data_IF_868415207252
#
_entry.id   IF_868415207252
#
_cell.length_a   1.000
_cell.length_b   1.000
_cell.length_c   1.000
_cell.angle_alpha   90.00
_cell.angle_beta   90.00
_cell.angle_gamma   90.00
#
_symmetry.space_group_name_H-M   'P 1'
#
loop_
_entity.id
_entity.type
_entity.pdbx_description
1 polymer ?
#
# COMPACT_ATOMS: atom_id res chain seq x y z
N UNK A 1 41.61 -43.17 15.63
CA UNK A 1 41.38 -41.82 15.14
C UNK A 1 40.00 -41.43 14.47
N UNK A 2 39.22 -42.08 13.44
CA UNK A 2 38.11 -42.02 12.94
C UNK A 2 36.90 -41.74 13.59
N UNK A 3 36.60 -43.12 14.78
CA UNK A 3 35.60 -43.03 15.58
C UNK A 3 35.54 -42.27 16.65
N UNK A 4 36.96 -41.59 16.99
CA UNK A 4 36.77 -40.14 17.99
C UNK A 4 36.04 -38.86 17.03
N UNK A 5 36.56 -38.92 16.04
CA UNK A 5 35.92 -37.75 15.05
C UNK A 5 34.34 -37.68 15.03
N UNK A 6 33.88 -38.95 14.35
CA UNK A 6 32.46 -39.02 14.00
C UNK A 6 31.78 -38.93 15.84
N UNK A 7 32.19 -39.33 16.93
CA UNK A 7 31.62 -38.91 18.11
C UNK A 7 31.60 -37.44 18.46
N UNK A 8 32.77 -36.23 17.81
CA UNK A 8 33.14 -35.52 18.11
C UNK A 8 31.68 -34.58 16.79
N UNK A 9 31.72 -35.55 15.75
CA UNK A 9 30.67 -34.66 14.80
C UNK A 9 28.74 -34.97 15.09
N UNK A 10 29.03 -35.98 15.80
CA UNK A 10 27.83 -36.26 16.33
C UNK A 10 27.21 -35.16 17.39
N UNK A 11 28.64 -34.58 18.52
CA UNK A 11 28.29 -33.81 19.42
C UNK A 11 27.75 -32.62 19.02
N UNK A 12 28.46 -32.44 17.63
CA UNK A 12 27.78 -31.01 17.55
C UNK A 12 26.87 -30.74 16.61
N UNK A 13 26.24 -31.69 15.61
CA UNK A 13 24.72 -31.90 15.54
C UNK A 13 23.81 -32.10 16.51
N UNK A 14 24.22 -32.75 17.78
CA UNK A 14 23.36 -32.90 18.83
C UNK A 14 22.85 -30.99 19.35
N UNK A 15 24.05 -30.37 19.80
CA UNK A 15 23.92 -28.87 19.86
C UNK A 15 23.17 -28.47 19.23
N UNK A 16 23.12 -28.30 17.74
CA UNK A 16 22.81 -27.55 16.83
C UNK A 16 21.10 -27.96 16.98
N UNK A 17 20.83 -29.26 17.11
CA UNK A 17 19.38 -29.93 17.36
C UNK A 17 18.95 -29.12 18.60
N UNK A 18 18.87 -28.86 19.42
CA UNK A 18 18.84 -28.20 20.76
C UNK A 18 18.52 -27.11 20.95
N UNK A 19 19.44 -25.98 19.69
CA UNK A 19 19.38 -24.88 20.06
C UNK A 19 17.71 -23.84 19.53
N UNK A 20 17.02 -24.49 20.50
CA UNK A 20 15.73 -24.06 20.51
C UNK A 20 15.63 -22.90 20.85
N UNK A 21 14.28 -21.66 19.92
CA UNK A 21 13.92 -20.44 20.50
C UNK A 21 13.76 -20.86 22.01
N UNK A 22 14.31 -19.97 23.08
CA UNK A 22 14.03 -19.86 24.61
C UNK A 22 13.01 -18.95 24.55
N UNK A 23 10.99 -19.71 24.96
CA UNK A 23 10.38 -18.93 25.03
C UNK A 23 10.59 -17.79 25.83
N UNK A 24 9.90 -16.60 25.04
CA UNK A 24 9.73 -15.66 26.06
C UNK A 24 8.80 -15.90 27.20
N UNK A 25 9.12 -15.64 28.36
CA UNK A 25 8.51 -15.76 29.85
C UNK A 25 7.45 -14.44 29.47
N UNK A 26 5.84 -14.76 28.93
CA UNK A 26 4.67 -13.40 29.83
C UNK A 26 4.32 -13.31 30.50
N UNK A 27 5.44 -11.88 30.96
CA UNK A 27 5.43 -10.92 31.64
C UNK A 27 3.91 -10.53 32.01
N UNK A 28 3.43 -10.22 33.36
CA UNK A 28 1.83 -9.59 33.23
C UNK A 28 1.87 -8.65 34.83
N UNK A 29 0.87 -7.97 35.01
CA UNK A 29 1.17 -7.05 36.17
C UNK A 29 1.96 -6.30 36.42
N UNK A 30 2.35 -5.50 35.61
CA UNK A 30 3.30 -4.50 35.92
C UNK A 30 2.80 -2.89 35.67
N UNK A 31 3.50 -2.05 36.34
CA UNK A 31 3.22 -0.45 36.55
C UNK A 31 3.46 -0.15 35.16
N UNK A 32 2.52 0.44 34.52
CA UNK A 32 2.04 1.76 33.51
C UNK A 32 3.59 2.15 32.53
N UNK A 33 4.48 2.92 33.22
CA UNK A 33 5.83 2.95 33.25
C UNK A 33 6.62 1.69 33.06
N UNK A 34 6.64 0.63 33.28
CA UNK A 34 6.91 -0.68 32.72
C UNK A 34 6.86 -0.49 31.18
N UNK A 35 5.69 -0.96 31.25
CA UNK A 35 5.00 -0.93 29.59
C UNK A 35 5.97 -0.38 28.73
N UNK A 36 5.53 1.24 29.16
CA UNK A 36 5.99 2.34 28.42
C UNK A 36 7.50 2.39 28.18
N UNK A 37 7.88 1.86 29.16
CA UNK A 37 9.69 2.18 29.24
C UNK A 37 10.38 0.73 27.97
N UNK A 38 9.57 -0.05 28.15
CA UNK A 38 9.70 -1.64 27.18
C UNK A 38 9.68 -1.02 25.59
N UNK A 39 8.68 -0.51 25.46
CA UNK A 39 7.82 -0.35 24.29
C UNK A 39 9.28 0.62 23.36
N UNK A 40 9.62 1.78 23.83
CA UNK A 40 10.28 2.94 23.58
C UNK A 40 12.21 1.75 23.81
N UNK A 41 12.29 1.09 24.49
CA UNK A 41 13.22 -0.15 24.50
C UNK A 41 13.09 -0.69 23.08
N UNK A 42 12.00 -1.17 22.99
CA UNK A 42 12.20 -2.33 21.74
C UNK A 42 12.71 -1.55 20.51
N UNK A 43 11.10 -0.45 20.20
CA UNK A 43 11.45 0.41 19.33
C UNK A 43 12.51 0.96 18.78
N UNK A 44 13.74 1.84 20.50
CA UNK A 44 15.10 1.76 19.67
C UNK A 44 16.02 0.09 19.34
N UNK A 45 15.46 -1.25 19.54
CA UNK A 45 16.05 -2.01 19.20
C UNK A 45 15.85 -2.26 17.80
N UNK A 46 14.65 -1.58 16.84
CA UNK A 46 13.76 -2.04 16.20
C UNK A 46 13.00 -3.17 16.16
N UNK A 47 12.57 -3.72 16.88
CA UNK A 47 11.69 -4.51 17.52
C UNK A 47 10.61 -4.52 17.56
N UNK A 48 9.39 -3.82 16.80
CA UNK A 48 8.59 -3.66 16.03
C UNK A 48 6.92 -4.43 16.74
N UNK A 49 7.62 -5.68 16.60
CA UNK A 49 6.68 -6.69 17.03
C UNK A 49 6.39 -6.77 18.91
N UNK A 50 7.73 -7.04 19.09
CA UNK A 50 7.50 -6.69 20.31
C UNK A 50 7.61 -5.38 21.17
N UNK A 51 7.68 -4.29 20.80
CA UNK A 51 6.93 -3.04 21.10
C UNK A 51 5.41 -2.95 20.86
N UNK A 52 4.91 -3.67 19.92
CA UNK A 52 3.68 -3.88 20.28
C UNK A 52 2.52 -4.73 20.91
N UNK A 53 3.31 -5.97 21.34
CA UNK A 53 3.14 -6.71 22.12
C UNK A 53 3.19 -6.16 23.78
N UNK A 54 4.02 -5.19 23.75
CA UNK A 54 4.24 -4.48 25.17
C UNK A 54 3.15 -3.29 25.31
N UNK A 55 3.00 -2.62 24.07
CA UNK A 55 1.72 -1.46 24.05
C UNK A 55 -0.08 -2.35 24.27
N UNK A 56 0.06 -3.77 23.52
CA UNK A 56 -1.33 -4.33 24.35
C UNK A 56 -1.16 -5.09 25.63
N UNK A 57 -0.47 -5.03 26.17
CA UNK A 57 -0.70 -5.15 27.59
C UNK A 57 -0.03 -3.73 27.99
N UNK A 58 0.16 -2.68 27.67
CA UNK A 58 0.10 -1.48 28.43
C UNK A 58 -1.47 -0.95 28.30
N UNK A 59 -2.07 -0.81 27.09
CA UNK A 59 -3.49 -1.21 26.62
C UNK A 59 -4.62 -1.73 27.18
N UNK A 60 -4.49 -3.11 27.75
CA UNK A 60 -5.15 -4.23 28.62
C UNK A 60 -4.93 -3.76 29.68
N UNK A 61 -3.56 -3.35 30.69
CA UNK A 61 -3.74 -3.55 31.89
C UNK A 61 -3.99 -2.09 32.06
N UNK A 62 -3.74 -1.07 31.87
CA UNK A 62 -3.97 0.27 31.94
C UNK A 62 -4.74 1.16 30.85
N UNK A 63 -5.62 0.95 30.75
CA UNK A 63 -6.77 1.39 29.70
C UNK A 63 -6.80 3.38 29.57
N UNK A 64 -6.72 3.52 30.74
CA UNK A 64 -6.85 5.06 31.32
C UNK A 64 -5.41 6.11 31.42
N UNK A 65 -4.32 4.92 31.04
CA UNK A 65 -2.39 5.59 31.26
C UNK A 65 -2.74 6.70 30.82
N UNK A 66 -2.13 8.11 30.94
CA UNK A 66 -1.48 8.72 30.38
C UNK A 66 -0.80 8.83 29.40
N UNK A 67 0.31 8.26 29.56
CA UNK A 67 1.03 7.16 28.93
C UNK A 67 0.82 6.80 27.00
N UNK A 68 -0.27 6.15 26.90
CA UNK A 68 -0.85 6.04 26.17
C UNK A 68 -1.27 6.40 24.53
N UNK A 69 -1.63 7.68 24.97
CA UNK A 69 -1.32 8.59 23.99
C UNK A 69 0.19 9.14 22.85
N UNK A 70 1.23 8.90 23.90
CA UNK A 70 2.38 9.26 23.82
C UNK A 70 3.18 8.02 22.77
N UNK A 71 2.59 6.34 23.52
CA UNK A 71 2.75 5.54 23.10
C UNK A 71 2.61 5.05 21.65
N UNK A 72 1.06 5.24 21.40
CA UNK A 72 0.34 5.42 20.48
C UNK A 72 1.24 6.02 19.16
N UNK A 73 1.38 7.15 19.38
CA UNK A 73 1.94 7.83 18.46
C UNK A 73 3.88 8.17 18.11
N UNK A 74 4.11 7.67 19.11
CA UNK A 74 5.58 6.90 18.92
C UNK A 74 5.57 5.84 17.91
N UNK A 75 4.63 4.98 18.32
CA UNK A 75 4.59 3.18 17.34
C UNK A 75 3.99 3.41 16.16
N UNK A 76 3.05 4.53 15.80
CA UNK A 76 2.60 5.79 14.55
C UNK A 76 4.00 5.68 13.50
N UNK A 77 4.86 6.70 14.31
CA UNK A 77 6.29 7.06 13.85
C UNK A 77 7.19 5.92 13.46
N UNK A 78 7.30 4.98 14.34
CA UNK A 78 8.04 3.98 14.34
C UNK A 78 7.92 3.26 12.95
N UNK A 79 6.34 2.95 12.91
CA UNK A 79 5.83 1.67 11.89
C UNK A 79 6.44 2.47 10.44
N UNK A 80 6.01 4.37 10.31
CA UNK A 80 6.34 4.58 9.12
C UNK A 80 7.72 4.59 8.88
N UNK A 81 8.61 4.59 9.71
CA UNK A 81 10.28 5.09 9.75
C UNK A 81 10.74 3.61 8.94
N UNK A 82 9.77 2.55 9.44
CA UNK A 82 10.26 1.11 9.05
C UNK A 82 9.57 0.84 7.62
N UNK A 83 8.67 1.74 6.93
CA UNK A 83 8.09 1.55 5.76
C UNK A 83 6.74 0.41 6.35
N UNK A 84 6.25 0.02 7.45
CA UNK A 84 4.87 -0.51 7.95
C UNK A 84 4.02 0.47 7.73
N UNK A 85 3.51 0.92 6.62
CA UNK A 85 2.85 2.14 6.52
C UNK A 85 0.87 1.45 7.03
N UNK A 86 0.75 0.61 7.00
CA UNK A 86 -0.44 -0.06 7.21
C UNK A 86 -0.70 0.09 8.66
N UNK A 87 0.44 -0.38 9.34
CA UNK A 87 0.46 -0.41 11.01
C UNK A 87 0.49 0.98 11.63
N UNK A 88 1.54 2.50 10.50
CA UNK A 88 1.29 3.58 11.22
C UNK A 88 0.40 3.98 10.34
N UNK A 89 -0.95 3.68 10.07
CA UNK A 89 -1.88 3.91 9.68
C UNK A 89 -2.86 3.91 10.84
N UNK A 90 -2.70 2.64 11.25
CA UNK A 90 -3.93 1.81 12.52
C UNK A 90 -3.61 2.58 13.53
N UNK A 91 -1.90 2.76 13.64
CA UNK A 91 -1.83 3.40 15.05
C UNK A 91 -2.33 5.07 15.42
N UNK A 92 -1.97 5.66 14.16
CA UNK A 92 -2.31 7.36 14.27
C UNK A 92 -4.57 7.38 13.68
N UNK A 93 -5.05 5.99 13.24
CA UNK A 93 -6.41 6.08 13.33
C UNK A 93 -6.90 6.28 15.02
N UNK A 94 -6.13 5.04 15.64
CA UNK A 94 -6.03 5.23 16.80
C UNK A 94 -6.07 6.37 18.13
N UNK A 95 -4.97 6.63 17.03
CA UNK A 95 -4.42 7.96 18.15
C UNK A 95 -5.77 9.21 18.47
N UNK A 96 -6.04 9.11 16.69
CA UNK A 96 -7.41 10.26 16.24
C UNK A 96 -8.45 10.36 16.79
N UNK A 97 -8.46 8.69 16.88
CA UNK A 97 -10.32 8.40 17.60
C UNK A 97 -9.90 8.84 19.00
N UNK A 98 -8.84 8.25 19.69
CA UNK A 98 -8.84 8.36 21.42
C UNK A 98 -8.55 9.33 22.00
N UNK A 99 -7.45 9.93 21.59
CA UNK A 99 -6.16 10.68 22.48
C UNK A 99 -6.14 12.02 21.83
N UNK A 100 -6.30 12.74 20.59
CA UNK A 100 -5.97 13.57 19.65
C UNK A 100 -6.77 14.68 20.54
N UNK A 101 -6.03 16.03 20.65
CA UNK A 101 -6.64 17.02 21.15
C UNK A 101 -6.97 17.65 19.59
N UNK A 102 -7.58 18.90 19.38
CA UNK A 102 -8.20 19.65 18.39
C UNK A 102 -6.98 20.20 17.93
N UNK A 103 -5.98 20.82 18.46
CA UNK A 103 -4.48 20.83 17.97
C UNK A 103 -3.62 19.83 17.43
N UNK A 104 -4.18 18.59 17.90
CA UNK A 104 -2.92 17.63 17.28
C UNK A 104 -3.57 16.87 16.18
N UNK A 105 -4.56 16.94 16.06
CA UNK A 105 -6.21 16.29 15.40
C UNK A 105 -5.50 16.43 13.72
N UNK A 106 -5.10 17.66 13.08
CA UNK A 106 -4.70 17.79 12.16
C UNK A 106 -3.58 17.64 11.29
N UNK A 107 -2.09 17.65 12.88
CA UNK A 107 -1.04 16.96 12.24
C UNK A 107 -1.41 15.83 12.33
N UNK A 108 -2.20 14.92 13.18
CA UNK A 108 -2.23 13.30 12.94
C UNK A 108 -3.01 12.82 11.58
N UNK A 109 -3.91 13.52 11.42
CA UNK A 109 -4.79 13.34 9.67
C UNK A 109 -3.79 13.78 9.07
N UNK A 110 -2.43 14.46 8.51
CA UNK A 110 -1.68 14.54 7.89
C UNK A 110 -0.88 13.55 7.61
N UNK A 111 -0.34 13.21 8.89
CA UNK A 111 0.31 11.66 9.20
C UNK A 111 -0.29 10.37 8.88
N UNK A 112 -1.25 10.54 8.95
CA UNK A 112 -2.07 9.21 8.21
C UNK A 112 -2.37 9.10 6.87
N UNK A 113 -2.62 10.50 6.01
CA UNK A 113 -2.67 10.56 4.47
C UNK A 113 -1.35 10.42 4.23
N UNK A 114 -0.52 10.33 4.91
CA UNK A 114 0.96 10.53 4.28
C UNK A 114 1.41 9.16 4.04
N UNK A 115 0.94 8.43 5.63
CA UNK A 115 1.28 6.80 5.53
C UNK A 115 0.51 5.80 4.64
N UNK A 116 -0.61 6.73 4.22
CA UNK A 116 -1.59 5.82 2.96
C UNK A 116 -0.84 5.97 1.90
N UNK A 117 -0.51 7.11 1.33
CA UNK A 117 0.35 7.61 0.51
C UNK A 117 1.79 6.81 0.27
N UNK A 118 2.58 6.96 1.19
CA UNK A 118 3.85 6.18 1.09
C UNK A 118 3.36 4.08 1.14
N UNK A 119 2.31 3.84 1.17
CA UNK A 119 2.03 2.60 1.00
C UNK A 119 2.13 2.42 -0.40
N UNK A 120 1.50 3.53 -1.30
CA UNK A 120 1.56 3.06 -3.04
C UNK A 120 2.83 3.08 -3.67
N UNK A 121 3.69 2.14 -3.44
CA UNK A 121 4.86 2.00 -3.68
C UNK A 121 4.92 2.07 -5.46
N UNK A 122 3.68 1.41 -6.37
CA UNK A 122 3.59 0.85 -7.48
C UNK A 122 2.19 1.54 -7.76
N UNK A 123 1.55 2.49 -8.51
CA UNK A 123 0.48 3.17 -8.57
C UNK A 123 -0.37 2.34 -9.08
N UNK A 124 0.22 1.64 -10.40
CA UNK A 124 -0.67 0.53 -11.76
C UNK A 124 -1.33 -1.00 -10.88
N UNK A 125 -1.08 -0.95 -9.85
CA UNK A 125 -1.44 -2.04 -9.04
C UNK A 125 -2.86 -1.77 -8.02
N UNK A 126 -2.89 -1.20 -7.20
CA UNK A 126 -3.73 -0.54 -6.10
C UNK A 126 -4.84 0.92 -6.70
N UNK A 127 -5.28 0.69 -7.46
CA UNK A 127 -6.49 1.82 -7.72
C UNK A 127 -6.88 2.48 -7.20
N UNK A 128 -7.69 1.15 -5.94
CA UNK A 128 -8.68 1.61 -5.03
C UNK A 128 -8.08 2.46 -3.76
N UNK A 129 -7.14 1.91 -3.74
CA UNK A 129 -5.94 2.73 -2.37
C UNK A 129 -5.49 4.26 -2.47
N UNK A 130 -5.63 4.48 -3.88
CA UNK A 130 -5.14 5.43 -4.60
C UNK A 130 -6.38 6.18 -4.83
N UNK A 131 -7.37 5.87 -4.62
CA UNK A 131 -8.61 6.56 -4.56
C UNK A 131 -9.06 7.30 -3.50
N UNK A 132 -9.10 6.44 -2.79
CA UNK A 132 -9.11 6.78 -0.90
C UNK A 132 -7.92 7.83 -0.52
N UNK A 133 -6.75 7.68 -0.83
CA UNK A 133 -5.56 8.45 -0.34
C UNK A 133 -6.45 9.81 -0.80
N UNK A 134 -6.77 9.96 -2.19
CA UNK A 134 -7.26 11.47 -2.98
C UNK A 134 -8.35 11.39 -2.03
N UNK A 135 -9.23 11.04 -1.71
CA UNK A 135 -10.43 11.11 -1.23
C UNK A 135 -10.53 11.75 0.34
N UNK A 136 -9.28 11.29 0.91
CA UNK A 136 -8.71 11.58 2.34
C UNK A 136 -8.13 13.06 2.15
N UNK A 137 -6.91 12.96 1.14
CA UNK A 137 -6.61 14.34 1.04
C UNK A 137 -7.39 15.42 0.28
N UNK A 138 -8.28 15.29 -0.37
CA UNK A 138 -9.23 16.34 -0.36
C UNK A 138 -10.50 16.70 0.61
N UNK A 139 -10.50 15.69 1.42
CA UNK A 139 -11.36 15.68 2.95
C UNK A 139 -10.33 16.96 3.70
N UNK A 140 -9.03 16.41 3.75
CA UNK A 140 -8.23 17.42 5.03
C UNK A 140 -8.24 18.62 4.41
N UNK A 141 -8.15 19.06 3.46
CA UNK A 141 -8.41 20.49 2.44
C UNK A 141 -9.00 21.22 3.11
N UNK A 142 -10.83 20.50 3.08
CA UNK A 142 -11.90 20.65 3.30
C UNK A 142 -12.18 21.44 4.81
N UNK A 143 -11.52 20.21 5.78
CA UNK A 143 -11.35 20.21 6.96
C UNK A 143 -10.45 21.24 7.74
N UNK A 144 -9.58 21.42 6.65
CA UNK A 144 -8.21 22.78 7.53
C UNK A 144 -7.99 23.57 6.30
N UNK A 145 -8.47 24.39 5.70
CA UNK A 145 -8.17 25.22 4.82
C UNK A 145 -7.26 26.08 4.74
N UNK A 146 -6.23 26.44 5.89
CA UNK A 146 -5.47 27.25 6.19
C UNK A 146 -4.29 26.40 7.18
N UNK A 147 -4.11 25.04 6.80
CA UNK A 147 -3.33 24.21 7.23
C UNK A 147 -1.98 24.35 6.87
N UNK A 148 -0.90 24.46 7.79
CA UNK A 148 0.78 24.23 7.24
C UNK A 148 0.93 23.18 5.76
N UNK A 149 0.37 21.97 6.19
CA UNK A 149 0.34 20.26 5.38
C UNK A 149 -0.15 20.74 3.59
N UNK A 150 -1.04 21.48 3.76
CA UNK A 150 -1.87 22.11 2.32
C UNK A 150 -1.06 21.88 1.39
N UNK A 151 0.47 22.34 1.11
CA UNK A 151 1.02 22.41 -0.31
C UNK A 151 1.46 20.92 -0.17
N UNK A 152 1.94 20.31 0.99
CA UNK A 152 2.61 18.94 0.79
C UNK A 152 1.04 17.93 0.62
N UNK A 153 0.12 18.18 1.03
CA UNK A 153 -1.24 17.38 0.67
C UNK A 153 -1.77 17.39 -0.73
N UNK A 154 -1.24 18.58 -1.85
CA UNK A 154 -1.56 19.43 -3.12
C UNK A 154 -0.43 18.39 -3.79
N UNK A 155 0.74 18.49 -3.29
CA UNK A 155 1.68 17.55 -3.69
C UNK A 155 1.48 15.85 -4.11
N UNK A 156 1.16 15.66 -3.32
CA UNK A 156 0.83 14.22 -3.04
C UNK A 156 -0.54 13.81 -3.70
N UNK A 157 -1.09 14.66 -4.00
CA UNK A 157 -2.77 14.67 -4.43
C UNK A 157 -2.82 14.39 -6.18
N UNK A 158 -1.77 15.91 -6.67
CA UNK A 158 -1.17 15.82 -7.92
C UNK A 158 -0.49 14.81 -8.44
N UNK A 159 0.30 13.87 -7.47
CA UNK A 159 1.31 12.56 -7.71
C UNK A 159 0.48 11.74 -7.92
N UNK A 160 -0.84 11.58 -7.10
CA UNK A 160 -1.74 10.48 -7.11
C UNK A 160 -3.23 10.40 -8.50
N UNK A 161 -3.30 11.55 -9.04
CA UNK A 161 -3.84 11.83 -10.11
C UNK A 161 -3.11 11.52 -11.20
N UNK A 162 -1.74 12.53 -11.43
CA UNK A 162 -0.84 11.50 -12.80
C UNK A 162 -0.58 10.23 -12.97
N UNK A 163 -0.83 9.49 -11.74
CA UNK A 163 -0.34 8.05 -11.52
C UNK A 163 -1.35 7.61 -12.06
N UNK A 164 -3.16 7.94 -11.65
CA UNK A 164 -4.22 7.41 -12.35
C UNK A 164 -4.48 7.92 -13.77
N UNK A 165 -3.78 8.88 -14.29
CA UNK A 165 -3.82 9.48 -15.79
C UNK A 165 -2.97 8.53 -16.46
N UNK A 166 -1.65 7.97 -16.14
CA UNK A 166 -0.59 7.25 -16.61
C UNK A 166 -0.87 5.93 -17.06
N UNK A 167 -2.41 5.58 -15.44
CA UNK A 167 -2.46 4.11 -15.23
C UNK A 167 -3.59 3.93 -16.66
N UNK A 168 -4.33 4.81 -16.58
CA UNK A 168 -5.94 5.06 -17.98
C UNK A 168 -4.94 4.80 -19.67
N UNK A 169 -3.75 5.64 -19.47
CA UNK A 169 -2.74 5.30 -20.66
C UNK A 169 -2.47 4.35 -21.12
N UNK A 170 -2.07 3.27 -20.47
CA UNK A 170 -1.53 2.41 -20.37
C UNK A 170 -2.74 0.81 -20.60
N UNK A 171 -3.63 1.63 -20.34
CA UNK A 171 -4.90 0.67 -20.14
C UNK A 171 -5.45 0.90 -21.62
N UNK A 172 -5.79 2.03 -21.98
CA UNK A 172 -5.87 2.54 -23.74
C UNK A 172 -4.92 1.81 -24.35
N UNK A 173 -3.99 2.06 -24.23
CA UNK A 173 -2.82 1.03 -25.24
C UNK A 173 -3.06 -0.95 -25.29
N UNK A 174 -3.26 -0.97 -24.35
CA UNK A 174 -3.38 -2.51 -24.19
C UNK A 174 -4.99 -2.52 -24.85
N UNK A 175 -5.79 -2.15 -24.84
CA UNK A 175 -7.32 -2.06 -25.49
C UNK A 175 -6.91 -2.20 -27.17
N UNK A 176 -5.94 -1.22 -27.36
CA UNK A 176 -5.38 -0.82 -28.87
C UNK A 176 -4.74 -2.48 -29.13
N UNK A 177 -3.73 -2.70 -28.91
CA UNK A 177 -3.21 -3.95 -29.12
C UNK A 177 -4.51 -5.17 -28.90
N UNK A 178 -5.19 -5.15 -28.50
CA UNK A 178 -6.51 -6.19 -27.74
C UNK A 178 -7.74 -6.30 -29.49
N UNK A 179 -7.08 -5.08 -30.04
CA UNK A 179 -8.47 -4.64 -31.21
C UNK A 179 -9.96 -4.32 -30.97
N UNK A 180 -9.74 -3.51 -29.31
CA UNK A 180 -10.99 -3.65 -28.39
C UNK A 180 -10.97 -1.86 -28.82
N UNK A 181 -11.58 -1.19 -29.83
CA UNK A 181 -11.78 0.47 -29.99
C UNK A 181 -12.41 0.86 -28.75
N UNK A 182 -14.09 0.23 -28.87
CA UNK A 182 -15.12 0.40 -28.26
C UNK A 182 -14.18 0.75 -26.58
N UNK A 183 -13.40 -0.36 -25.59
CA UNK A 183 -13.25 0.04 -24.74
C UNK A 183 -11.91 1.20 -24.43
N UNK A 184 -10.84 1.61 -25.25
CA UNK A 184 -9.54 1.76 -25.79
C UNK A 184 -10.37 3.49 -25.83
N UNK A 185 -11.74 3.76 -25.92
CA UNK A 185 -12.25 5.24 -26.23
C UNK A 185 -12.99 6.06 -24.65
N UNK A 186 -13.65 4.55 -23.97
CA UNK A 186 -13.64 4.54 -22.70
C UNK A 186 -12.82 5.10 -21.66
N UNK A 187 -11.35 4.89 -21.98
CA UNK A 187 -10.62 5.07 -20.91
C UNK A 187 -10.38 6.07 -21.13
N UNK A 188 -10.01 6.50 -22.52
CA UNK A 188 -9.25 7.63 -23.14
C UNK A 188 -10.60 8.89 -22.58
N UNK A 189 -11.68 8.77 -22.18
CA UNK A 189 -12.47 9.65 -21.75
C UNK A 189 -13.08 9.91 -20.64
N UNK A 190 -11.81 9.05 -20.00
CA UNK A 190 -11.62 9.29 -18.34
C UNK A 190 -10.37 10.03 -17.54
N UNK A 191 -11.39 10.94 -17.25
CA UNK A 191 -10.17 12.61 -17.19
C UNK A 191 -10.57 12.58 -15.67
N UNK A 192 -9.11 12.10 -14.97
CA UNK A 192 -8.93 12.23 -13.37
C UNK A 192 -9.41 13.66 -13.29
N UNK A 193 -8.66 14.71 -13.69
CA UNK A 193 -8.49 16.06 -13.86
C UNK A 193 -8.43 16.81 -15.12
N UNK A 194 -9.31 17.96 -15.10
CA UNK A 194 -9.50 19.19 -16.26
C UNK A 194 -8.52 19.29 -17.08
N UNK A 195 -7.24 19.98 -15.88
CA UNK A 195 -5.99 20.32 -15.88
C UNK A 195 -5.04 19.14 -16.12
N UNK A 196 -4.99 18.18 -16.45
CA UNK A 196 -4.42 16.89 -17.13
C UNK A 196 -4.60 16.92 -18.77
N UNK A 197 -3.10 17.62 -19.00
CA UNK A 197 -2.94 17.56 -20.23
C UNK A 197 -2.52 15.73 -20.84
N UNK A 198 -3.29 14.81 -21.89
CA UNK A 198 -2.77 13.86 -21.75
C UNK A 198 -1.35 13.56 -22.84
N UNK A 199 -1.23 14.48 -23.54
CA UNK A 199 0.27 14.58 -24.48
C UNK A 199 1.32 15.17 -23.69
N UNK A 200 0.97 15.08 -22.36
CA UNK A 200 2.40 15.79 -21.68
C UNK A 200 2.53 14.98 -20.09
N UNK A 201 1.71 13.87 -20.41
CA UNK A 201 1.93 12.65 -19.16
C UNK A 201 2.88 11.96 -19.85
N UNK A 202 4.27 11.54 -18.82
CA UNK A 202 4.85 11.02 -18.89
C UNK A 202 5.28 9.74 -18.16
N UNK A 203 5.15 8.91 -18.60
CA UNK A 203 5.48 7.75 -18.13
C UNK A 203 6.85 7.31 -17.44
N UNK A 204 6.44 6.33 -15.88
CA UNK A 204 7.78 6.43 -14.92
C UNK A 204 8.70 5.72 -15.81
N UNK A 205 9.79 6.26 -15.64
CA UNK A 205 11.09 5.07 -16.05
C UNK A 205 11.14 3.57 -15.84
N UNK A 206 10.71 2.56 -16.27
CA UNK A 206 10.99 1.31 -15.40
C UNK A 206 12.56 0.51 -15.45
N UNK A 207 13.54 0.53 -14.62
CA UNK A 207 14.53 -0.29 -14.79
C UNK A 207 14.54 -1.85 -15.71
N UNK A 208 15.43 -1.50 -16.50
CA UNK A 208 15.48 -2.80 -17.71
C UNK A 208 15.42 -3.81 -17.21
N UNK A 209 15.54 -4.42 -15.70
CA UNK A 209 15.51 -5.43 -15.35
C UNK A 209 14.03 -5.61 -14.77
N UNK A 210 13.40 -4.96 -14.83
CA UNK A 210 11.83 -4.97 -14.01
C UNK A 210 11.50 -5.01 -15.40
N UNK A 211 11.80 -4.23 -16.48
CA UNK A 211 10.52 -3.89 -17.58
C UNK A 211 10.41 -5.59 -18.45
N UNK A 212 11.41 -6.50 -18.27
CA UNK A 212 11.80 -7.68 -18.75
C UNK A 212 10.34 -8.54 -17.52
N UNK A 213 9.73 -8.32 -16.74
CA UNK A 213 9.03 -8.69 -15.98
C UNK A 213 7.30 -7.91 -16.35
N UNK A 214 7.49 -6.39 -15.87
CA UNK A 214 6.07 -5.47 -15.99
C UNK A 214 6.06 -4.91 -17.38
N UNK A 215 6.58 -5.19 -18.17
CA UNK A 215 6.69 -4.43 -19.45
C UNK A 215 7.12 -3.11 -19.41
N UNK A 216 7.28 -2.26 -20.48
CA UNK A 216 7.91 -0.73 -20.36
C UNK A 216 5.99 -0.32 -20.99
N UNK A 217 5.37 -0.94 -20.53
CA UNK A 217 3.75 -0.50 -20.79
C UNK A 217 3.64 -0.86 -22.24
N UNK A 218 4.04 -1.26 -23.09
CA UNK A 218 3.98 -1.66 -23.87
C UNK A 218 3.80 -3.21 -24.06
N UNK A 219 4.43 -4.07 -25.18
CA UNK A 219 4.17 -5.45 -24.76
C UNK A 219 5.45 -6.37 -23.70
N UNK A 220 5.47 -7.47 -23.52
CA UNK A 220 5.92 -8.40 -22.96
C UNK A 220 7.13 -8.54 -24.23
N UNK A 221 8.43 -9.21 -23.95
CA UNK A 221 8.87 -10.35 -25.02
C UNK A 221 8.44 -11.18 -25.45
N UNK A 222 7.65 -12.29 -24.40
CA UNK A 222 6.90 -13.19 -24.91
C UNK A 222 5.24 -12.75 -25.64
N UNK A 223 5.00 -11.87 -25.93
CA UNK A 223 3.88 -11.80 -26.02
C UNK A 223 3.38 -12.69 -27.40
N UNK A 224 4.30 -12.87 -28.52
CA UNK A 224 4.09 -13.39 -29.53
C UNK A 224 3.57 -14.77 -29.43
N UNK A 225 4.31 -15.29 -28.27
CA UNK A 225 4.25 -16.60 -27.45
C UNK A 225 2.55 -17.27 -27.19
N UNK A 226 2.16 -16.38 -26.40
CA UNK A 226 0.76 -16.35 -25.92
C UNK A 226 -0.53 -16.66 -26.97
N UNK A 227 -1.19 -17.74 -26.87
CA UNK A 227 -2.22 -17.98 -27.72
C UNK A 227 -3.38 -17.05 -27.40
N UNK A 228 -3.80 -16.26 -28.82
CA UNK A 228 -4.83 -15.84 -28.88
C UNK A 228 -6.25 -16.47 -27.91
N UNK A 229 -6.04 -16.86 -26.60
CA UNK A 229 -7.09 -16.61 -25.65
C UNK A 229 -8.19 -15.68 -25.91
N UNK A 230 -9.21 -16.37 -26.32
CA UNK A 230 -10.44 -15.20 -26.35
C UNK A 230 -11.15 -15.62 -24.86
N UNK A 231 -11.06 -14.59 -23.79
CA UNK A 231 -11.39 -14.80 -22.40
C UNK A 231 -12.85 -15.30 -22.28
N UNK A 232 -12.77 -15.92 -22.00
CA UNK A 232 -14.11 -17.16 -21.16
C UNK A 232 -15.15 -15.85 -21.36
N UNK A 233 -15.25 -14.84 -20.42
CA UNK A 233 -15.82 -13.26 -20.44
C UNK A 233 -16.17 -12.71 -21.36
N UNK A 234 -15.28 -12.64 -22.44
CA UNK A 234 -15.19 -11.99 -23.63
C UNK A 234 -16.72 -13.29 -24.60
N UNK A 235 -16.69 -14.18 -24.39
CA UNK A 235 -17.71 -14.79 -24.90
C UNK A 235 -19.03 -14.62 -25.35
N UNK A 236 -19.30 -13.76 -24.57
CA UNK A 236 -20.79 -13.35 -24.58
C UNK A 236 -20.97 -11.79 -25.11
N UNK A 237 -20.01 -11.25 -25.15
CA UNK A 237 -20.29 -10.09 -25.11
C UNK A 237 -20.05 -9.17 -26.55
N UNK A 238 -19.46 -9.73 -27.57
CA UNK A 238 -18.95 -9.86 -28.98
C UNK A 238 -20.31 -10.15 -29.95
N UNK A 239 -20.68 -11.33 -29.48
CA UNK A 239 -20.87 -12.02 -31.20
C UNK A 239 -22.77 -11.37 -30.82
N UNK A 240 -23.28 -10.42 -30.42
CA UNK A 240 -24.80 -10.03 -30.49
C UNK A 240 -24.88 -8.65 -31.25
N UNK A 241 -23.60 -7.62 -30.73
CA UNK A 241 -23.86 -6.67 -31.62
C UNK A 241 -23.65 -6.57 -33.00
N UNK A 242 -22.64 -7.05 -33.38
CA UNK A 242 -22.08 -7.56 -35.05
C UNK A 242 -23.08 -7.86 -36.21
N UNK A 243 -23.87 -8.32 -35.55
CA UNK A 243 -25.28 -8.80 -36.64
C UNK A 243 -26.67 -8.24 -36.92
N UNK A 244 -26.96 -7.33 -35.67
CA UNK A 244 -27.60 -6.46 -35.91
C UNK A 244 -28.18 -5.15 -36.88
N UNK A 245 -26.40 -4.54 -36.67
CA UNK A 245 -26.69 -3.70 -37.81
C UNK A 245 -26.38 -3.74 -39.34
N UNK A 246 -26.25 -5.85 -39.74
CA UNK A 246 -26.26 -6.05 -41.04
C UNK A 246 -27.51 -6.12 -41.43
N UNK A 247 -28.61 -6.79 -41.21
CA UNK A 247 -29.80 -7.10 -41.39
C UNK A 247 -31.24 -6.16 -41.40
N UNK A 248 -30.78 -4.62 -41.25
CA UNK A 248 -32.04 -3.43 -41.29
C UNK A 248 -32.14 -2.78 -42.79
N UNK A 249 -30.91 -3.10 -43.86
CA UNK A 249 -30.87 -2.29 -44.80
C UNK A 249 -31.16 -2.80 -46.13
N UNK A 250 -31.90 -3.81 -46.31
CA UNK A 250 -32.69 -4.70 -47.04
C UNK A 250 -33.74 -4.82 -47.51
N UNK A 251 -34.65 -3.97 -46.99
CA UNK A 251 -36.24 -4.39 -47.87
C UNK A 251 -37.14 -2.81 -48.35
N UNK A 252 -37.11 -2.93 -49.13
CA UNK A 252 -38.13 -2.18 -50.19
C UNK A 252 -39.69 -2.32 -49.86
#
# INVERSE_FOLDING_TARGET
>A
MKLKSYLVAGSVIFIVLFAGCAKEVEEYNKPAMYWYSKIVQQISQGDLEKADSFYSSLQGEHIGSPLLPEATMILAIAHMQYEEYLLSEHFLDEYIKRYATQNEKEEAEFLKIKSKYMALPNPRRDQALIDLAIKEGENFKLQYPNSMYTEVINTMLVRLELAQAALNETIVDLYNRLDKPKSAEYYKNIKPQDWIVWSDIQRANTAWYREWFEGDGTSSWYEFLIPDTQSVVSRNSVAQEDKAEGENNETK
#
